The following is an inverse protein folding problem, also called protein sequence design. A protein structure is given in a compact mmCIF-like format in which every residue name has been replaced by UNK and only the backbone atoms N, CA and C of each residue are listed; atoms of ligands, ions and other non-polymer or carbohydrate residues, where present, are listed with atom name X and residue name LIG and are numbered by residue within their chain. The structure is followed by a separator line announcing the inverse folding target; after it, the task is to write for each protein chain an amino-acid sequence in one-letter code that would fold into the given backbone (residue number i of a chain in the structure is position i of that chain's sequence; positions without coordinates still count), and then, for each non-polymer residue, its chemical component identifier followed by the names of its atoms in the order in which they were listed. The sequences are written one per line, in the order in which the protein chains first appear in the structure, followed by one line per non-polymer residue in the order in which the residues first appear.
data_IF_296395563304
#
_entry.id   IF_296395563304
#
_cell.length_a   1.000
_cell.length_b   1.000
_cell.length_c   1.000
_cell.angle_alpha   90.00
_cell.angle_beta   90.00
_cell.angle_gamma   90.00
#
_symmetry.space_group_name_H-M   'P 1'
#
loop_
_entity.id
_entity.type
_entity.pdbx_description
1 polymer ?
#
# COMPACT_ATOMS: atom_id res chain seq x y z
N UNK A 1 -2.02 4.47 -5.76
CA UNK A 1 -1.53 4.68 -6.54
C UNK A 1 -0.13 4.64 -6.22
N UNK A 2 0.96 3.65 -6.72
CA UNK A 2 2.14 3.65 -5.80
C UNK A 2 2.81 5.17 -6.55
N UNK A 3 3.72 5.26 -5.26
CA UNK A 3 4.61 6.96 -5.88
C UNK A 3 5.56 6.48 -4.45
N UNK A 4 6.85 7.47 -4.56
CA UNK A 4 7.87 7.13 -4.33
C UNK A 4 8.20 6.81 -2.52
N UNK A 5 7.23 7.93 -1.73
CA UNK A 5 6.92 7.39 -0.36
C UNK A 5 6.33 6.10 0.33
N UNK A 6 5.47 5.82 -0.69
CA UNK A 6 5.28 4.45 -0.60
C UNK A 6 6.68 3.32 -0.84
N UNK A 7 7.25 3.50 -2.21
CA UNK A 7 8.13 2.95 -2.27
C UNK A 7 9.52 2.85 -1.39
N UNK A 8 9.39 3.89 -0.46
CA UNK A 8 10.20 4.25 0.48
C UNK A 8 9.67 3.58 1.87
N UNK A 9 8.96 3.13 2.04
CA UNK A 9 8.25 3.11 3.12
C UNK A 9 8.53 1.03 3.25
N UNK A 10 8.54 0.36 2.36
CA UNK A 10 8.60 -0.66 1.70
C UNK A 10 10.12 -1.20 1.80
N UNK A 11 11.18 -0.28 1.14
CA UNK A 11 12.56 -0.50 1.20
C UNK A 11 12.73 0.15 3.11
N UNK A 12 12.27 0.52 3.63
CA UNK A 12 12.26 0.79 4.86
C UNK A 12 12.22 -0.46 5.48
N UNK A 13 10.99 -1.26 5.09
CA UNK A 13 10.56 -2.29 5.94
C UNK A 13 11.72 -3.28 5.45
N UNK A 14 12.00 -3.59 4.07
CA UNK A 14 12.84 -4.20 3.59
C UNK A 14 14.60 -4.50 4.29
N UNK A 15 15.18 -2.59 4.74
CA UNK A 15 16.45 -2.68 5.51
C UNK A 15 16.31 -3.18 6.58
N UNK A 16 15.02 -2.85 7.50
CA UNK A 16 15.16 -3.53 8.90
C UNK A 16 14.83 -5.17 8.99
N UNK A 17 15.17 -5.81 7.58
CA UNK A 17 14.23 -7.04 8.01
C UNK A 17 15.28 -8.17 6.53
N UNK A 18 16.71 -7.15 6.44
CA UNK A 18 17.45 -8.00 5.18
C UNK A 18 18.02 -9.31 5.61
N UNK A 19 18.48 -9.92 6.27
CA UNK A 19 18.45 -11.18 6.70
C UNK A 19 17.29 -12.15 6.52
N UNK A 20 16.47 -11.19 7.72
CA UNK A 20 15.05 -12.07 7.37
C UNK A 20 14.33 -12.49 5.78
N UNK A 21 14.83 -11.19 4.77
CA UNK A 21 13.69 -11.03 3.81
C UNK A 21 15.25 -11.93 2.52
N UNK A 22 16.21 -12.25 2.82
CA UNK A 22 16.89 -13.45 2.39
C UNK A 22 16.31 -14.73 2.12
N UNK A 23 15.96 -15.48 1.12
CA UNK A 23 15.54 -16.87 1.12
C UNK A 23 14.00 -16.75 1.64
N UNK A 24 13.47 -15.99 2.16
CA UNK A 24 12.21 -15.70 2.44
C UNK A 24 10.65 -16.03 1.43
N UNK A 25 9.67 -16.78 1.51
CA UNK A 25 8.57 -16.53 1.21
C UNK A 25 7.95 -15.45 0.90
N UNK A 26 7.59 -14.75 -0.01
CA UNK A 26 7.13 -13.37 -0.08
C UNK A 26 5.04 -13.34 -0.59
N UNK A 27 4.30 -13.46 -0.14
CA UNK A 27 2.88 -12.82 -0.38
C UNK A 27 2.84 -11.13 -0.94
N UNK A 28 2.08 -11.00 -1.99
CA UNK A 28 2.43 -9.77 -2.42
C UNK A 28 0.54 -9.65 -2.62
N UNK A 29 0.08 -8.69 -2.43
CA UNK A 29 -1.21 -8.73 -2.14
C UNK A 29 -2.00 -7.01 -3.23
N UNK A 30 -2.75 -7.31 -4.34
CA UNK A 30 -3.10 -6.04 -5.00
C UNK A 30 -1.69 -5.91 -5.87
N UNK A 31 -0.97 -6.70 -6.68
CA UNK A 31 0.39 -6.80 -7.02
C UNK A 31 0.48 -6.15 -8.84
N UNK A 32 -0.81 -6.11 -9.14
CA UNK A 32 -0.86 -5.52 -10.35
C UNK A 32 0.29 -4.23 -10.53
N UNK A 33 1.06 -4.13 -11.36
CA UNK A 33 2.45 -3.01 -11.55
C UNK A 33 1.55 -1.93 -12.42
N UNK A 34 0.98 -1.04 -12.02
CA UNK A 34 0.57 0.13 -12.67
C UNK A 34 1.30 1.35 -13.30
N UNK A 35 2.39 1.60 -11.95
CA UNK A 35 3.52 2.97 -12.32
C UNK A 35 4.32 2.50 -11.54
N UNK A 36 4.85 1.63 -11.02
CA UNK A 36 6.04 1.00 -9.71
C UNK A 36 5.80 -0.38 -9.20
N UNK A 37 6.22 -1.03 -8.80
CA UNK A 37 5.71 -2.32 -8.26
C UNK A 37 7.13 -2.40 -7.09
N UNK A 38 6.91 -2.83 -5.83
CA UNK A 38 7.41 -3.02 -4.71
C UNK A 38 8.58 -4.46 -4.89
N UNK A 39 7.65 -5.17 -6.07
CA UNK A 39 8.08 -6.41 -5.90
C UNK A 39 9.89 -6.20 -6.47
N UNK A 40 10.32 -5.54 -6.79
CA UNK A 40 11.98 -5.00 -7.00
C UNK A 40 12.94 -4.67 -5.63
N UNK A 41 12.24 -4.69 -4.31
CA UNK A 41 12.48 -4.54 -3.22
C UNK A 41 13.34 -5.92 -2.31
N UNK A 42 12.64 -6.93 -3.12
CA UNK A 42 12.83 -8.51 -2.83
C UNK A 42 13.84 -9.18 -3.47
N UNK A 43 14.55 -8.82 -4.03
CA UNK A 43 15.67 -9.28 -5.03
C UNK A 43 16.23 -11.02 -4.31
N UNK A 44 16.34 -10.52 -2.75
CA UNK A 44 17.02 -12.03 -1.91
C UNK A 44 15.59 -13.13 -1.41
N UNK A 45 14.85 -12.59 -1.77
CA UNK A 45 14.03 -13.63 -1.45
C UNK A 45 13.57 -14.98 -2.23
N UNK A 46 13.81 -16.08 -1.50
CA UNK A 46 13.73 -17.56 -2.08
C UNK A 46 12.55 -17.64 -3.23
N UNK A 47 11.29 -16.98 -2.68
CA UNK A 47 10.03 -16.92 -3.45
C UNK A 47 8.95 -15.52 -3.18
N UNK A 48 8.68 -15.09 -4.01
CA UNK A 48 7.56 -14.29 -4.17
C UNK A 48 6.58 -14.47 -5.11
N UNK A 49 5.16 -14.21 -4.57
CA UNK A 49 3.92 -14.52 -5.23
C UNK A 49 3.04 -12.62 -5.20
N UNK A 50 3.03 -12.29 -6.05
CA UNK A 50 1.81 -11.23 -6.23
C UNK A 50 0.30 -12.15 -6.84
N UNK A 51 -0.18 -11.40 -5.75
CA UNK A 51 -1.75 -11.82 -6.49
C UNK A 51 -2.49 -10.41 -6.48
N UNK A 52 -3.48 -10.55 -7.99
CA UNK A 52 -4.11 -9.39 -7.83
C UNK A 52 -5.51 -9.97 -8.83
N UNK A 53 -6.97 -9.25 -9.02
CA UNK A 53 -8.21 -9.61 -9.87
C UNK A 53 -7.91 -10.20 -11.29
N UNK A 54 -6.93 -9.41 -11.69
CA UNK A 54 -6.68 -9.99 -13.01
C UNK A 54 -5.10 -9.77 -13.43
N UNK A 55 -4.85 -10.80 -14.49
CA UNK A 55 -3.42 -10.99 -14.99
C UNK A 55 -2.80 -9.76 -15.41
N UNK A 56 -1.60 -9.64 -15.64
CA UNK A 56 -1.03 -8.27 -15.83
C UNK A 56 0.78 -8.40 -14.94
N UNK A 57 1.16 -7.59 -15.54
CA UNK A 57 2.62 -7.28 -15.02
C UNK A 57 2.58 -7.28 -13.25
N UNK A 58 3.42 -8.24 -12.74
CA UNK A 58 3.58 -8.10 -11.24
C UNK A 58 2.86 -9.47 -10.89
N UNK A 59 1.77 -9.97 -11.58
CA UNK A 59 0.93 -10.97 -11.07
C UNK A 59 0.98 -12.24 -11.44
N UNK A 60 0.87 -13.32 -10.64
CA UNK A 60 1.17 -14.81 -10.74
C UNK A 60 0.14 -15.59 -10.72
N UNK A 61 -0.60 -15.22 -9.94
CA UNK A 61 -1.82 -15.45 -9.64
C UNK A 61 -3.31 -14.52 -9.74
N UNK A 62 -4.03 -14.98 -10.24
CA UNK A 62 -5.46 -14.05 -10.11
C UNK A 62 -6.33 -14.45 -9.15
N UNK A 63 -6.74 -14.12 -8.39
CA UNK A 63 -7.91 -14.40 -7.25
C UNK A 63 -7.95 -13.06 -6.41
N UNK A 64 -8.87 -13.31 -5.93
CA UNK A 64 -9.65 -12.31 -4.55
C UNK A 64 -8.86 -12.57 -3.45
N UNK A 65 -8.12 -11.78 -2.99
CA UNK A 65 -7.16 -11.96 -1.35
C UNK A 65 -7.65 -12.26 -0.58
N UNK A 66 -8.77 -12.01 0.03
CA UNK A 66 -9.80 -12.77 0.93
C UNK A 66 -10.66 -14.20 0.48
N UNK A 67 -10.27 -14.71 -0.81
CA UNK A 67 -10.55 -16.00 -0.88
C UNK A 67 -9.25 -17.07 -0.54
N UNK A 68 -8.26 -16.46 -0.90
CA UNK A 68 -6.64 -16.87 -1.15
C UNK A 68 -6.68 -18.32 0.26
N UNK A 69 -6.69 -19.79 -0.38
CA UNK A 69 -6.97 -20.93 0.29
C UNK A 69 -5.86 -21.33 0.74
N UNK A 70 -4.40 -20.69 0.72
CA UNK A 70 -3.59 -21.23 0.65
C UNK A 70 -3.17 -21.72 2.43
N UNK A 71 -2.04 -22.34 2.78
CA UNK A 71 -1.93 -22.83 4.12
C UNK A 71 -1.07 -21.56 4.90
N UNK A 72 -1.94 -22.12 6.33
CA UNK A 72 -2.06 -21.45 7.54
C UNK A 72 0.12 -21.50 7.46
N UNK A 73 0.74 -19.80 7.85
CA UNK A 73 1.72 -19.81 8.43
C UNK A 73 2.84 -20.54 7.12
N UNK A 74 2.57 -20.06 5.88
CA UNK A 74 3.35 -20.89 4.63
C UNK A 74 3.77 -19.52 4.39
N UNK A 75 3.84 -18.15 4.63
CA UNK A 75 4.49 -16.71 3.89
C UNK A 75 5.31 -16.40 4.92
N UNK A 76 6.75 -16.07 5.20
CA UNK A 76 7.26 -15.14 5.75
C UNK A 76 6.91 -13.79 5.91
N UNK A 77 6.99 -13.66 4.85
CA UNK A 77 6.71 -12.27 4.79
C UNK A 77 5.23 -11.93 3.86
N UNK A 78 4.31 -11.07 4.37
CA UNK A 78 2.94 -10.95 3.31
C UNK A 78 2.74 -9.24 3.59
N UNK A 79 2.84 -8.44 2.11
CA UNK A 79 2.74 -7.36 1.67
C UNK A 79 1.48 -6.88 0.90
N UNK A 80 1.32 -5.38 0.82
CA UNK A 80 -0.04 -4.92 -0.07
C UNK A 80 0.20 -3.36 0.19
N UNK A 81 0.48 -3.43 -1.49
CA UNK A 81 0.87 -1.83 -1.67
C UNK A 81 -0.41 -1.31 -2.44
N UNK A 82 -1.37 -0.48 -1.55
CA UNK A 82 -1.87 0.73 -2.61
C UNK A 82 -3.37 -0.30 -2.86
N UNK A 83 -4.06 -0.90 -1.98
CA UNK A 83 -5.03 -2.02 -2.66
C UNK A 83 -6.43 -1.87 -1.71
N UNK A 84 -5.46 -1.65 -0.64
CA UNK A 84 -7.32 -1.81 0.62
C UNK A 84 -8.47 -0.77 0.53
N UNK A 85 -7.80 0.09 0.12
CA UNK A 85 -8.92 1.28 -0.48
C UNK A 85 -10.02 1.27 -1.46
N UNK A 86 -9.28 0.15 -2.24
CA UNK A 86 -10.29 -0.30 -3.50
C UNK A 86 -11.26 -1.51 -3.32
N UNK A 87 -10.60 -2.36 -2.00
CA UNK A 87 -11.11 -3.80 -1.71
C UNK A 87 -12.20 -3.50 -0.45
N UNK A 88 -13.74 -4.21 -0.47
CA UNK A 88 -14.37 -3.90 0.19
C UNK A 88 -14.29 -4.86 0.97
N UNK A 89 -13.71 -6.10 0.97
CA UNK A 89 -13.67 -6.78 1.60
C UNK A 89 -12.25 -6.78 2.87
N UNK A 90 -11.95 -5.82 2.79
CA UNK A 90 -10.13 -5.35 3.08
C UNK A 90 -9.87 -6.32 4.89
N UNK A 91 -11.31 -6.06 5.74
CA UNK A 91 -10.69 -6.73 6.91
C UNK A 91 -10.58 -8.50 6.64
N UNK A 92 -11.34 -8.92 5.74
CA UNK A 92 -11.03 -10.32 5.50
C UNK A 92 -9.94 -10.09 4.67
N UNK A 93 -9.73 -10.25 3.72
CA UNK A 93 -8.15 -9.90 3.15
C UNK A 93 -7.10 -9.44 3.91
N UNK A 94 -7.17 -8.93 4.74
CA UNK A 94 -6.46 -8.33 5.80
C UNK A 94 -5.83 -9.37 6.61
N UNK A 95 -6.70 -10.46 7.35
CA UNK A 95 -7.02 -11.26 8.13
C UNK A 95 -6.84 -12.50 7.91
N UNK A 96 -6.56 -12.98 6.04
CA UNK A 96 -5.92 -13.60 5.17
C UNK A 96 -4.58 -13.36 5.42
N UNK A 97 -4.11 -12.14 5.25
CA UNK A 97 -3.25 -12.31 4.99
C UNK A 97 -2.31 -12.38 6.18
N UNK A 98 -2.40 -11.88 7.66
CA UNK A 98 -2.11 -12.62 9.02
C UNK A 98 -2.10 -13.88 9.08
N UNK A 99 -2.98 -14.35 8.85
CA UNK A 99 -3.55 -16.31 8.64
C UNK A 99 -2.44 -17.17 7.92
N UNK A 100 -2.06 -16.60 6.69
CA UNK A 100 -1.13 -17.19 5.79
C UNK A 100 0.42 -16.45 6.20
N UNK A 101 0.62 -15.89 7.09
CA UNK A 101 1.54 -15.29 7.58
C UNK A 101 1.83 -16.30 8.92
N UNK A 102 3.34 -16.38 8.76
CA UNK A 102 4.08 -17.41 9.93
C UNK A 102 4.13 -16.37 11.03
N UNK A 103 4.44 -17.24 12.78
CA UNK A 103 4.40 -16.68 13.81
C UNK A 103 5.94 -16.07 13.72
N UNK A 104 6.14 -14.66 14.38
CA UNK A 104 7.21 -14.33 14.07
C UNK A 104 7.17 -13.53 12.74
N UNK A 105 6.87 -13.84 11.59
CA UNK A 105 6.77 -12.95 10.29
C UNK A 105 6.00 -12.09 10.28
N UNK A 106 6.79 -11.36 9.21
CA UNK A 106 5.97 -9.48 8.68
C UNK A 106 4.95 -9.80 8.53
N UNK A 107 3.66 -8.52 8.40
CA UNK A 107 2.71 -8.22 7.86
C UNK A 107 3.05 -6.82 7.17
N UNK A 108 2.76 -6.10 6.52
CA UNK A 108 2.84 -5.10 5.96
C UNK A 108 2.14 -4.26 4.92
N UNK A 109 1.47 -3.39 4.93
CA UNK A 109 0.78 -2.42 3.85
C UNK A 109 0.99 -0.99 3.94
N UNK A 110 0.68 -0.30 2.54
CA UNK A 110 0.40 1.34 2.41
C UNK A 110 -0.89 1.07 2.06
N UNK A 111 -2.30 2.25 2.21
CA UNK A 111 -3.25 2.75 1.55
C UNK A 111 -3.58 3.90 1.63
N UNK A 112 -4.40 4.02 0.59
CA UNK A 112 -5.47 5.41 0.83
C UNK A 112 -6.39 5.90 2.34
N UNK A 113 -5.15 7.04 2.93
CA UNK A 113 -6.19 7.12 4.11
C UNK A 113 -6.86 8.87 3.95
N UNK A 114 -7.20 9.24 4.96
CA UNK A 114 -8.11 10.51 5.38
C UNK A 114 -7.30 11.57 5.14
N UNK A 115 -8.60 12.53 3.54
CA UNK A 115 -7.80 13.43 2.82
C UNK A 115 -6.83 13.39 1.67
N UNK A 116 -6.70 11.46 1.12
CA UNK A 116 -6.66 11.45 -0.47
C UNK A 116 -7.80 11.84 -1.02
N UNK A 117 -6.93 12.20 -2.37
CA UNK A 117 -8.52 12.17 -3.47
C UNK A 117 -8.94 10.92 -3.40
N UNK A 118 -9.95 10.16 -4.01
CA UNK A 118 -10.50 9.12 -4.19
C UNK A 118 -9.79 9.03 -5.95
N UNK A 119 -9.37 7.97 -6.22
CA UNK A 119 -8.80 7.78 -7.64
C UNK A 119 -9.08 6.39 -7.70
N UNK A 120 -9.03 5.79 -9.04
CA UNK A 120 -9.26 4.24 -9.79
C UNK A 120 -10.63 3.59 -9.23
N UNK A 121 -11.99 4.75 -9.77
CA UNK A 121 -13.19 4.87 -9.49
C UNK A 121 -13.48 5.21 -11.04
N UNK A 122 -14.98 4.70 -11.20
CA UNK A 122 -15.92 4.72 -12.72
C UNK A 122 -15.82 6.77 -12.21
N UNK A 123 -16.14 7.19 -10.88
CA UNK A 123 -16.11 8.98 -11.08
C UNK A 123 -14.83 9.42 -11.19
N UNK A 124 -13.24 8.60 -11.18
CA UNK A 124 -12.44 9.10 -11.30
C UNK A 124 -11.68 8.51 -12.83
N UNK A 125 -10.39 8.34 -12.50
CA UNK A 125 -9.78 7.70 -13.97
C UNK A 125 -9.28 6.05 -13.48
N UNK A 126 -10.44 5.30 -14.04
CA UNK A 126 -9.88 3.64 -13.69
C UNK A 126 -8.83 3.13 -14.08
N UNK A 127 -7.85 4.03 -15.15
CA UNK A 127 -7.25 2.92 -15.42
C UNK A 127 -6.01 2.91 -14.09
N UNK A 128 -6.64 3.54 -12.91
CA UNK A 128 -5.22 3.68 -11.75
C UNK A 128 -5.69 2.56 -10.91
N UNK A 129 -6.74 1.66 -11.46
CA UNK A 129 -7.20 0.49 -10.02
C UNK A 129 -7.55 -0.52 -11.63
N UNK A 130 -7.11 -0.98 -12.32
CA UNK A 130 -7.07 -1.58 -13.55
C UNK A 130 -8.05 -3.38 -13.03
N UNK A 131 -7.20 -3.95 -12.30
CA UNK A 131 -8.34 -5.10 -11.21
C UNK A 131 -9.26 -5.18 -11.39
N UNK A 132 -9.25 -4.11 -10.57
CA UNK A 132 -11.17 -3.37 -9.54
C UNK A 132 -12.00 -3.27 -11.17
N UNK A 133 -11.90 -2.46 -11.80
CA UNK A 133 -12.38 -1.61 -12.59
C UNK A 133 -12.69 -2.77 -13.62
N UNK A 134 -11.77 -3.73 -14.33
CA UNK A 134 -11.93 -4.88 -14.83
C UNK A 134 -12.93 -5.82 -14.68
N UNK A 135 -13.12 -6.05 -13.08
CA UNK A 135 -13.86 -6.86 -12.74
C UNK A 135 -15.50 -6.20 -12.37
N UNK A 136 -15.74 -4.67 -12.32
CA UNK A 136 -16.45 -3.97 -12.33
C UNK A 136 -16.74 -3.78 -10.83
N UNK A 137 -15.86 -3.63 -9.69
CA UNK A 137 -15.91 -3.18 -8.37
C UNK A 137 -15.58 -1.58 -8.79
N UNK A 138 -16.68 -0.79 -8.24
CA UNK A 138 -16.15 0.15 -7.89
C UNK A 138 -15.95 1.16 -6.30
N UNK A 139 -15.52 0.03 -5.49
CA UNK A 139 -15.53 0.74 -3.86
C UNK A 139 -13.99 1.24 -3.93
N UNK A 140 -14.59 2.21 -3.10
CA UNK A 140 -13.33 3.39 -2.57
C UNK A 140 -13.49 3.25 -1.43
N UNK A 141 -12.38 3.50 -0.02
CA UNK A 141 -12.54 4.13 1.07
C UNK A 141 -11.03 4.42 1.22
N UNK A 142 -11.01 5.88 2.01
CA UNK A 142 -9.87 5.87 2.77
C UNK A 142 -9.87 5.40 4.54
N UNK A 143 -8.99 4.66 4.33
CA UNK A 143 -9.22 3.75 5.61
C UNK A 143 -8.10 4.32 6.37
N UNK A 144 -8.37 3.97 7.93
CA UNK A 144 -7.57 4.90 8.87
C UNK A 144 -6.64 3.85 9.84
N UNK A 145 -6.21 4.02 10.70
CA UNK A 145 -5.78 3.13 11.95
C UNK A 145 -6.62 2.50 12.97
N UNK A 146 -7.79 3.47 13.17
CA UNK A 146 -9.42 2.98 13.70
C UNK A 146 -9.50 1.95 13.06
N UNK A 147 -9.95 2.16 11.76
CA UNK A 147 -10.86 1.01 11.05
C UNK A 147 -10.75 -0.13 11.01
N UNK A 148 -9.35 -0.93 11.10
CA UNK A 148 -8.33 -1.73 11.53
C UNK A 148 -8.41 -2.23 12.57
N UNK A 149 -8.10 -1.56 13.47
CA UNK A 149 -8.62 -1.83 15.06
C UNK A 149 -10.50 -1.96 15.51
N UNK A 150 -10.50 -1.42 15.31
CA UNK A 150 -11.88 -1.54 15.29
C UNK A 150 -13.09 -2.72 14.37
N UNK A 151 -12.17 -3.42 13.63
CA UNK A 151 -12.93 -4.53 12.77
C UNK A 151 -12.33 -5.19 13.42
N UNK A 152 -10.47 -5.50 13.68
CA UNK A 152 -10.17 -6.82 13.88
C UNK A 152 -8.76 -6.53 15.44
N UNK A 153 -9.14 -8.01 16.45
CA UNK A 153 -7.86 -7.57 17.07
C UNK A 153 -6.74 -7.47 16.97
N UNK A 154 -6.01 -6.38 16.81
CA UNK A 154 -5.09 -6.66 16.11
C UNK A 154 -3.82 -6.64 17.22
N UNK A 155 -4.22 -6.13 18.87
CA UNK A 155 -3.17 -6.98 19.83
C UNK A 155 -3.10 -7.97 20.31
N UNK A 156 -4.04 -9.08 19.72
CA UNK A 156 -4.09 -9.71 19.75
C UNK A 156 -3.16 -10.92 18.36
N UNK A 157 -3.59 -10.26 17.57
CA UNK A 157 -2.85 -10.82 15.99
C UNK A 157 -1.76 -10.55 15.94
N UNK A 158 -0.96 -9.26 16.71
CA UNK A 158 0.80 -8.95 16.33
C UNK A 158 1.26 -8.94 18.19
N UNK A 159 2.41 -9.67 17.85
CA UNK A 159 3.44 -9.39 19.43
C UNK A 159 4.18 -7.75 19.03
N UNK A 160 4.36 -7.14 17.97
CA UNK A 160 4.22 -5.72 17.96
C UNK A 160 3.52 -5.15 16.54
N UNK A 161 3.09 -3.74 16.83
CA UNK A 161 2.53 -3.14 15.00
C UNK A 161 2.65 -1.81 15.16
N UNK A 162 2.71 -1.05 14.49
CA UNK A 162 3.25 0.19 14.01
C UNK A 162 2.12 1.22 12.65
N UNK A 163 1.91 2.28 13.33
CA UNK A 163 1.05 2.99 11.87
C UNK A 163 1.71 4.19 11.53
N UNK A 164 1.92 4.64 10.44
CA UNK A 164 2.21 6.19 10.09
C UNK A 164 1.72 6.79 9.12
N UNK A 165 1.07 7.80 9.45
CA UNK A 165 0.24 8.67 8.71
C UNK A 165 1.40 9.41 7.54
N UNK A 166 1.42 9.75 6.51
CA UNK A 166 1.86 10.88 6.24
C UNK A 166 1.25 11.64 5.60
N UNK A 167 1.28 12.96 5.72
CA UNK A 167 0.40 13.73 5.10
C UNK A 167 0.85 14.59 3.58
N UNK A 168 1.73 13.78 3.12
CA UNK A 168 2.17 14.28 1.58
C UNK A 168 0.87 13.59 0.59
N UNK A 169 1.27 12.12 0.68
CA UNK A 169 -0.03 11.54 -0.33
C UNK A 169 -1.44 11.19 0.95
N UNK A 170 -1.30 11.40 1.91
CA UNK A 170 -2.24 10.79 2.75
C UNK A 170 -2.43 9.59 3.11
N UNK A 171 -1.37 8.82 3.19
CA UNK A 171 -0.96 7.30 3.20
C UNK A 171 -1.30 6.80 4.33
N UNK A 172 -2.01 5.76 5.14
CA UNK A 172 -1.47 4.72 6.19
C UNK A 172 -0.38 3.65 5.50
N UNK A 173 0.73 3.65 6.29
CA UNK A 173 1.01 2.37 6.52
C UNK A 173 1.24 2.21 7.61
N UNK A 174 1.79 0.99 7.88
CA UNK A 174 1.25 -0.53 8.87
C UNK A 174 2.56 -1.49 8.61
N UNK A 175 3.07 -1.85 9.40
CA UNK A 175 3.79 -2.71 9.79
C UNK A 175 3.61 -3.37 11.06
N UNK A 176 3.67 -5.07 11.27
CA UNK A 176 3.10 -5.79 12.54
C UNK A 176 3.73 -7.13 12.29
N UNK A 177 4.47 -7.57 13.24
CA UNK A 177 5.07 -8.94 13.44
C UNK A 177 4.01 -9.84 14.13
N UNK A 178 3.79 -10.91 13.64
CA UNK A 178 2.50 -12.10 13.55
C UNK A 178 3.13 -12.48 15.05
N UNK A 179 2.00 -12.55 15.88
CA UNK A 179 2.20 -13.03 17.38
C UNK A 179 2.26 -14.51 16.87
N UNK A 180 2.56 -15.21 18.49
CA UNK A 180 2.13 -16.94 18.30
C UNK A 180 3.90 -17.65 18.68
N UNK A 181 4.96 -16.80 18.85
CA UNK A 181 5.97 -17.39 19.27
C UNK A 181 6.81 -18.64 18.57
N UNK A 182 7.41 -18.60 17.37
CA UNK A 182 7.88 -19.18 16.76
C UNK A 182 9.44 -19.80 17.19
N UNK A 183 10.00 -20.36 17.29
CA UNK A 183 11.47 -20.96 17.46
C UNK A 183 12.10 -19.90 16.85
N UNK A 184 12.77 -18.82 16.10
CA UNK A 184 13.29 -18.83 14.84
C UNK A 184 13.51 -17.20 14.75
N UNK A 185 14.27 -16.57 13.80
CA UNK A 185 14.04 -15.03 13.49
C UNK A 185 13.07 -14.55 13.11
N UNK A 186 12.77 -13.39 14.01
CA UNK A 186 11.73 -12.98 13.80
C UNK A 186 11.72 -11.95 12.89
N UNK A 187 10.63 -11.27 12.30
CA UNK A 187 10.96 -9.55 11.41
C UNK A 187 11.18 -8.38 12.77
N UNK A 188 11.59 -7.47 11.81
CA UNK A 188 11.79 -6.01 12.97
C UNK A 188 11.21 -5.27 12.29
N UNK A 189 10.33 -3.90 13.15
CA UNK A 189 9.85 -2.96 12.35
C UNK A 189 10.45 -1.82 11.96
N UNK A 190 10.37 -0.99 10.79
CA UNK A 190 11.05 0.16 10.60
C UNK A 190 11.42 0.69 11.27
N UNK A 191 12.23 1.78 12.04
CA UNK A 191 12.38 2.79 12.84
C UNK A 191 11.44 4.20 12.40
N UNK A 192 11.27 4.71 13.41
CA UNK A 192 9.75 5.83 13.33
C UNK A 192 10.45 7.11 12.42
N UNK A 193 11.67 7.34 12.78
CA UNK A 193 12.55 8.65 12.02
C UNK A 193 12.84 8.13 10.59
N UNK A 194 13.13 7.03 10.11
CA UNK A 194 13.16 6.71 8.59
C UNK A 194 11.84 6.80 8.19
N UNK A 195 10.81 6.34 8.93
CA UNK A 195 9.36 6.60 8.20
C UNK A 195 9.06 7.76 7.78
N UNK A 196 8.93 8.68 9.16
CA UNK A 196 8.81 9.99 8.94
C UNK A 196 9.90 10.68 8.30
N UNK A 197 11.26 10.58 8.11
CA UNK A 197 11.90 11.77 6.94
C UNK A 197 11.72 10.79 5.84
N UNK A 198 10.23 9.97 5.23
CA UNK A 198 9.93 9.79 3.79
C UNK A 198 8.78 11.34 2.92
N UNK A 199 8.29 12.16 4.20
CA UNK A 199 8.00 13.44 3.74
C UNK A 199 9.02 14.01 3.11
N UNK A 200 10.00 13.91 3.05
CA UNK A 200 11.08 15.41 2.87
C UNK A 200 11.23 14.73 0.87
N UNK A 201 10.49 13.55 0.70
CA UNK A 201 10.59 12.68 -1.01
C UNK A 201 9.87 13.95 -1.51
N UNK A 202 8.53 14.15 -1.25
CA UNK A 202 7.75 15.01 -2.09
C UNK A 202 8.55 16.39 -2.56
N UNK A 203 8.19 17.07 -3.72
CA UNK A 203 8.72 18.03 -4.20
C UNK A 203 7.95 19.11 -3.50
N UNK A 204 8.62 20.51 -3.69
CA UNK A 204 8.02 21.38 -3.09
C UNK A 204 6.94 21.83 -3.57
N UNK A 205 6.72 21.79 -5.07
CA UNK A 205 5.51 22.66 -6.00
C UNK A 205 4.14 21.47 -5.53
N UNK A 206 4.17 19.93 -5.31
CA UNK A 206 3.77 19.27 -4.71
C UNK A 206 2.93 19.44 -3.64
N UNK A 207 3.95 19.55 -2.82
CA UNK A 207 3.64 19.96 -0.84
C UNK A 207 2.48 21.18 -1.37
N UNK A 208 2.92 22.21 -2.24
CA UNK A 208 2.09 23.23 -2.02
C UNK A 208 0.66 22.79 -2.67
N UNK A 209 0.52 22.23 -3.96
CA UNK A 209 -0.49 21.91 -4.32
C UNK A 209 -1.37 21.68 -3.30
N UNK A 210 -0.96 20.58 -2.68
CA UNK A 210 -1.87 19.22 -1.90
C UNK A 210 -2.18 20.19 -0.23
N UNK A 211 -1.61 21.49 0.09
CA UNK A 211 -1.79 22.41 1.02
C UNK A 211 -3.16 22.65 1.36
N UNK A 212 -4.68 22.73 0.32
CA UNK A 212 -5.64 22.92 0.65
C UNK A 212 -6.14 21.70 1.20
N UNK A 213 -6.22 20.80 0.31
CA UNK A 213 -6.65 19.19 0.77
C UNK A 213 -6.08 19.21 2.22
N UNK A 214 -5.39 19.28 2.39
CA UNK A 214 -4.66 19.16 3.56
C UNK A 214 -4.87 19.90 4.98
N UNK A 215 -5.60 20.86 4.99
CA UNK A 215 -6.50 21.80 5.11
C UNK A 215 -7.50 21.46 5.39
N UNK A 216 -8.53 21.03 4.17
CA UNK A 216 -10.02 20.80 4.46
C UNK A 216 -9.72 19.11 5.31
N UNK A 217 -8.90 18.63 4.86
CA UNK A 217 -9.09 17.09 5.57
C UNK A 217 -9.11 17.42 7.12
N UNK A 218 -8.93 18.38 7.70
CA UNK A 218 -8.56 18.32 9.06
C UNK A 218 -10.20 18.85 9.93
N UNK A 219 -10.65 19.14 8.91
CA UNK A 219 -12.07 19.74 9.21
C UNK A 219 -13.03 19.41 8.59
N UNK A 220 -13.50 19.19 7.68
CA UNK A 220 -14.27 18.30 6.86
C UNK A 220 -14.47 16.76 6.95
N UNK A 221 -15.42 16.21 6.98
CA UNK A 221 -15.79 14.28 7.33
C UNK A 221 -15.80 14.20 5.75
N UNK A 222 -15.47 12.75 5.56
CA UNK A 222 -16.05 12.53 4.48
C UNK A 222 -17.45 11.80 4.26
N UNK A 223 -18.14 11.64 3.50
CA UNK A 223 -17.49 11.90 1.97
C UNK A 223 -17.98 13.22 1.68
N UNK A 224 -18.36 14.11 2.21
CA UNK A 224 -18.85 15.58 1.99
C UNK A 224 -17.06 16.39 1.80
N UNK A 225 -16.11 15.69 2.58
CA UNK A 225 -14.79 15.87 1.78
C UNK A 225 -14.82 15.73 0.62
N UNK A 226 -14.16 14.48 -0.22
CA UNK A 226 -14.23 14.45 -1.08
C UNK A 226 -15.11 14.79 -2.66
N UNK A 227 -16.65 15.53 -2.31
CA UNK A 227 -17.46 16.22 -2.99
C UNK A 227 -16.85 17.63 -3.34
N UNK A 228 -15.87 18.31 -2.44
CA UNK A 228 -15.54 19.51 -2.68
C UNK A 228 -14.02 19.59 -3.36
N UNK A 229 -13.29 18.39 -2.96
CA UNK A 229 -11.96 18.59 -2.80
C UNK A 229 -11.97 17.80 -4.86
N UNK A 230 -12.82 17.20 -5.32
CA UNK A 230 -12.12 16.45 -6.80
C UNK A 230 -12.71 17.63 -7.70
N UNK A 231 -13.67 18.55 -8.02
CA UNK A 231 -13.17 19.24 -9.15
C UNK A 231 -11.74 20.12 -8.84
N UNK A 232 -11.20 20.13 -7.68
CA UNK A 232 -9.92 21.13 -7.53
C UNK A 232 -9.12 19.96 -8.20
N UNK A 233 -9.17 18.71 -7.58
CA UNK A 233 -7.92 17.45 -7.86
C UNK A 233 -8.08 17.19 -9.65
N UNK A 234 -9.62 17.19 -10.19
CA UNK A 234 -9.77 16.71 -11.27
C UNK A 234 -9.03 17.75 -12.22
N UNK A 235 -9.25 19.44 -11.96
CA UNK A 235 -8.42 20.63 -12.74
C UNK A 235 -6.97 20.28 -12.70
N UNK A 236 -6.56 20.02 -11.77
CA UNK A 236 -4.59 19.78 -11.51
C UNK A 236 -4.05 18.88 -12.25
N UNK A 237 -5.04 17.93 -12.04
CA UNK A 237 -4.54 16.46 -13.03
C UNK A 237 -4.66 16.47 -14.31
N UNK A 238 -5.74 17.45 -15.27
CA UNK A 238 -5.86 17.75 -16.21
C UNK A 238 -4.78 18.92 -16.66
N UNK A 239 -4.15 19.37 -15.95
CA UNK A 239 -3.06 20.41 -16.10
C UNK A 239 -1.51 19.65 -15.86
N UNK A 240 -1.20 19.00 -15.15
CA UNK A 240 -0.27 18.40 -15.19
C UNK A 240 -0.14 17.33 -16.62
N UNK A 241 -1.33 16.36 -16.55
CA UNK A 241 -1.26 15.50 -17.53
C UNK A 241 -1.21 16.46 -19.27
N UNK A 242 -2.20 17.39 -19.42
CA UNK A 242 -1.34 18.28 -20.33
C UNK A 242 0.29 18.94 -20.92
N UNK A 243 0.51 18.37 -19.35
CA UNK A 243 2.17 18.86 -19.50
C UNK A 243 3.29 18.02 -20.06
N UNK A 244 2.62 16.20 -19.96
CA UNK A 244 3.94 15.78 -19.92
C UNK A 244 3.37 15.19 -21.41
N UNK A 245 4.77 15.03 -21.82
CA UNK A 245 4.60 13.95 -23.60
C UNK A 245 4.23 12.64 -23.62
N UNK A 246 3.86 12.47 -23.97
CA UNK A 246 2.97 11.00 -24.18
C UNK A 246 3.95 9.77 -23.85
N UNK A 247 3.51 8.96 -22.92
CA UNK A 247 4.98 8.07 -23.22
C UNK A 247 5.25 6.98 -23.73
N UNK A 248 6.62 7.20 -24.74
CA UNK A 248 6.96 6.63 -25.38
C UNK A 248 8.42 6.65 -24.67
N UNK A 249 8.76 5.62 -24.06
CA UNK A 249 10.31 5.34 -23.34
C UNK A 249 10.33 6.18 -22.05
N UNK A 250 9.81 5.91 -21.00
CA UNK A 250 9.94 6.08 -19.79
C UNK A 250 11.23 4.96 -19.06
N UNK A 251 12.41 4.92 -19.16
CA UNK A 251 13.48 4.42 -19.04
C UNK A 251 13.00 3.91 -17.14
N UNK A 252 13.41 2.24 -16.90
CA UNK A 252 13.54 2.05 -15.44
C UNK A 252 14.05 3.00 -14.54
N UNK A 253 13.70 3.11 -13.41
CA UNK A 253 13.96 4.68 -12.06
C UNK A 253 15.27 3.61 -12.00
N UNK A 254 16.71 4.17 -11.67
CA UNK A 254 17.65 3.85 -11.42
C UNK A 254 17.32 4.28 -9.34
N UNK A 255 17.66 2.99 -8.77
CA UNK A 255 17.74 3.00 -7.53
C UNK A 255 18.80 3.71 -7.00
N UNK A 256 18.44 5.23 -6.69
CA UNK A 256 19.57 6.06 -6.05
C UNK A 256 19.20 5.50 -4.76
N UNK A 257 20.31 5.01 -4.66
CA UNK A 257 21.34 4.33 -3.00
C UNK A 257 21.09 5.59 -2.09
N UNK A 258 20.17 5.67 -1.13
CA UNK A 258 19.72 6.50 -0.14
C UNK A 258 20.55 6.56 1.43
#
# INVERSE_FOLDING_TARGET
MSHIEQVGFFQAVVEANEAFVEGASVLEIGSYDVNGSVRSLFPTAGRYVGVDLVAGPGVDLVEFAHRLDHDDDIYDVTISSECFEHDQHWPETFANMVRMTRPGGLVAFSCASRGRPEHGTARTDGTQSPGTHAVGLDYYRNLQTSDFEQALPLRAMFSEYRTWSLRTHFDLYFAGVKAGGGAGICASLPDDATVRRLKSLMPLPDKVVRAPLRMLSRVVPEPRYQSIIRPYWNLYLRMAGATSPSPVGATPWDPVVL
#
